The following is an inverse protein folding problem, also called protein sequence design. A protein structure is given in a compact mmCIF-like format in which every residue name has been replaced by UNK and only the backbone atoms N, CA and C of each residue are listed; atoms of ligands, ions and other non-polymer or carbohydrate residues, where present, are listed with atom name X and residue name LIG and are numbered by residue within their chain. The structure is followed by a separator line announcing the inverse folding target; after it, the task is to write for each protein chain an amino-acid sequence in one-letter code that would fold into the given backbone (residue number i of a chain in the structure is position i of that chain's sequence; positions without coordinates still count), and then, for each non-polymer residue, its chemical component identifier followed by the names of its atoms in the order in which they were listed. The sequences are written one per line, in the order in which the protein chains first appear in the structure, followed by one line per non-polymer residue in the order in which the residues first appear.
data_IF_127847295574
#
_entry.id   IF_127847295574
#
_cell.length_a   1.000
_cell.length_b   1.000
_cell.length_c   1.000
_cell.angle_alpha   90.00
_cell.angle_beta   90.00
_cell.angle_gamma   90.00
#
_symmetry.space_group_name_H-M   'P 1'
#
loop_
_entity.id
_entity.type
_entity.pdbx_description
1 polymer ?
#
# COMPACT_ATOMS: atom_id res chain seq x y z
N UNK A 1 -8.43 8.50 -0.25
CA UNK A 1 -9.98 7.66 0.09
C UNK A 1 -10.98 8.56 -0.10
N UNK A 2 -10.61 9.82 0.10
CA UNK A 2 -12.11 10.97 0.16
C UNK A 2 -13.51 10.30 -0.95
N UNK A 3 -12.66 10.13 -2.05
CA UNK A 3 -13.53 9.50 -2.83
C UNK A 3 -14.35 7.99 -2.62
N UNK A 4 -14.34 7.51 -1.20
CA UNK A 4 -14.36 6.36 -1.19
C UNK A 4 -14.29 4.65 -2.30
N UNK A 5 -12.93 4.90 -3.12
CA UNK A 5 -12.88 4.34 -4.10
C UNK A 5 -13.41 2.37 -3.57
N UNK A 6 -14.03 1.77 -4.18
CA UNK A 6 -13.79 0.01 -3.68
C UNK A 6 -12.27 -0.50 -4.25
N UNK A 7 -11.46 0.23 -5.40
CA UNK A 7 -9.85 -0.47 -5.51
C UNK A 7 -8.97 0.99 -5.25
N UNK A 8 -7.76 1.05 -4.92
CA UNK A 8 -7.16 1.47 -4.91
C UNK A 8 -5.43 1.22 -5.42
N UNK A 9 -5.23 1.68 -6.72
CA UNK A 9 -3.90 1.64 -7.54
C UNK A 9 -2.92 3.05 -7.22
N UNK A 10 -2.00 2.41 -6.68
CA UNK A 10 -0.98 3.43 -5.85
C UNK A 10 0.47 3.04 -6.35
N UNK A 11 1.19 3.71 -7.07
CA UNK A 11 2.70 3.79 -7.53
C UNK A 11 3.54 4.23 -6.51
N UNK A 12 4.42 3.48 -6.21
CA UNK A 12 5.69 3.75 -5.49
C UNK A 12 5.44 4.27 -4.35
N UNK A 13 4.64 4.10 -3.32
CA UNK A 13 3.92 4.93 -2.51
C UNK A 13 5.45 5.45 -1.54
N UNK A 14 6.18 4.18 -0.95
CA UNK A 14 7.26 4.68 0.01
C UNK A 14 7.89 4.95 -0.29
N UNK A 15 8.44 5.75 -1.63
CA UNK A 15 9.77 7.04 -1.57
C UNK A 15 9.46 7.84 -1.23
N UNK A 16 10.50 8.38 -0.63
CA UNK A 16 10.70 9.86 -0.21
C UNK A 16 10.26 9.71 1.30
N UNK A 17 9.44 8.81 1.45
CA UNK A 17 8.60 9.01 2.77
C UNK A 17 9.50 9.07 4.33
N UNK A 18 9.48 9.96 5.10
CA UNK A 18 10.28 9.71 6.36
C UNK A 18 9.66 8.45 7.19
N UNK A 19 9.99 8.40 7.90
CA UNK A 19 9.80 6.51 8.57
C UNK A 19 8.66 7.06 9.59
N UNK A 20 8.07 7.81 10.13
CA UNK A 20 6.82 8.80 10.48
C UNK A 20 5.48 8.17 10.03
N UNK A 21 5.81 9.28 8.77
CA UNK A 21 4.81 9.69 7.60
C UNK A 21 4.69 8.21 6.78
N UNK A 22 5.55 7.24 6.64
CA UNK A 22 5.12 6.14 6.12
C UNK A 22 4.21 5.13 6.80
N UNK A 23 4.98 5.11 8.31
CA UNK A 23 4.02 4.63 9.25
C UNK A 23 2.26 4.78 9.17
N UNK A 24 2.12 6.48 9.12
CA UNK A 24 0.74 6.81 9.49
C UNK A 24 0.12 6.67 7.89
N UNK A 25 0.57 6.69 6.91
CA UNK A 25 0.32 6.33 5.50
C UNK A 25 -0.64 5.03 5.55
N UNK A 26 0.75 3.83 5.55
CA UNK A 26 0.51 2.40 5.85
C UNK A 26 -0.74 2.44 6.76
N UNK A 27 -1.19 2.52 7.57
CA UNK A 27 -1.94 2.57 9.31
C UNK A 27 -3.18 3.07 8.28
N UNK A 28 -3.22 4.05 7.50
CA UNK A 28 -4.53 4.47 6.86
C UNK A 28 -4.95 3.79 5.99
N UNK A 29 -3.75 3.08 5.18
CA UNK A 29 -4.35 2.16 4.07
C UNK A 29 -4.67 0.80 4.51
N UNK A 30 -4.14 0.26 5.95
CA UNK A 30 -4.42 -0.75 6.33
C UNK A 30 -5.95 -0.74 6.61
N UNK A 31 -6.61 0.55 7.19
CA UNK A 31 -8.00 0.91 7.52
C UNK A 31 -8.68 0.54 6.37
N UNK A 32 -8.47 1.63 5.75
CA UNK A 32 -9.36 1.12 4.04
C UNK A 32 -9.26 0.04 3.66
N UNK A 33 -8.27 -1.21 3.80
CA UNK A 33 -8.42 -2.69 3.60
C UNK A 33 -9.65 -3.49 4.52
N UNK A 34 -9.59 -2.82 5.62
CA UNK A 34 -10.35 -3.61 6.93
C UNK A 34 -11.73 -3.17 6.69
N UNK A 35 -12.18 -2.14 5.98
CA UNK A 35 -13.46 -1.36 5.58
C UNK A 35 -14.01 -2.20 4.47
N UNK A 36 -13.05 -3.15 4.05
CA UNK A 36 -13.66 -3.79 2.72
C UNK A 36 -13.04 -3.32 1.25
N UNK A 37 -12.02 -2.28 1.19
CA UNK A 37 -11.45 -1.14 0.16
C UNK A 37 -10.44 -2.25 -0.52
N UNK A 38 -10.33 -2.63 -1.60
CA UNK A 38 -8.83 -3.33 -2.06
C UNK A 38 -8.05 -2.92 -2.53
N UNK A 39 -6.42 -2.93 -2.08
CA UNK A 39 -5.38 -1.99 -2.42
C UNK A 39 -4.21 -2.71 -3.27
N UNK A 40 -4.15 -2.41 -4.24
CA UNK A 40 -3.02 -2.63 -5.17
C UNK A 40 -2.11 -1.62 -5.24
N UNK A 41 -0.62 -2.09 -4.99
CA UNK A 41 0.48 -0.81 -5.08
C UNK A 41 1.53 -1.94 -6.10
N UNK A 42 2.34 -1.07 -6.58
CA UNK A 42 3.90 -1.24 -6.64
C UNK A 42 5.00 -0.99 -6.14
N UNK A 43 5.94 -1.65 -5.84
CA UNK A 43 7.39 -1.40 -5.20
C UNK A 43 8.45 -2.06 -5.97
N UNK A 44 9.43 -1.66 -6.07
CA UNK A 44 10.70 -2.20 -5.81
C UNK A 44 11.24 -2.88 -4.75
N UNK A 45 10.90 -2.33 -3.48
CA UNK A 45 11.57 -3.01 -2.52
C UNK A 45 10.41 -3.71 -2.01
N UNK A 46 10.55 -5.38 -1.84
CA UNK A 46 10.15 -6.71 -1.25
C UNK A 46 9.53 -6.44 0.23
N UNK A 47 10.75 -6.00 0.85
CA UNK A 47 10.56 -5.83 2.71
C UNK A 47 9.32 -4.88 2.78
N UNK A 48 8.98 -3.53 1.60
CA UNK A 48 7.56 -2.66 2.04
C UNK A 48 6.45 -3.75 2.63
N UNK A 49 6.21 -5.06 1.33
CA UNK A 49 5.61 -5.90 1.84
C UNK A 49 4.79 -6.20 3.01
N UNK A 50 5.94 -6.29 3.80
CA UNK A 50 5.17 -7.54 5.36
C UNK A 50 4.50 -6.40 6.13
N UNK A 51 4.11 -5.10 6.33
CA UNK A 51 3.14 -4.47 7.10
C UNK A 51 2.22 -4.64 6.64
N UNK A 52 1.36 -4.77 5.06
CA UNK A 52 0.33 -5.05 4.85
C UNK A 52 -0.04 -6.32 4.62
N UNK A 53 0.75 -7.02 4.80
CA UNK A 53 0.47 -8.65 4.37
C UNK A 53 -0.45 -8.90 3.33
N UNK A 54 0.46 -8.41 2.10
CA UNK A 54 -0.76 -8.45 0.59
C UNK A 54 -0.21 -9.92 -0.01
N UNK A 55 -1.07 -10.35 -1.05
CA UNK A 55 -0.84 -10.84 -1.95
C UNK A 55 0.35 -10.39 -2.99
N UNK A 56 1.10 -11.33 -2.73
CA UNK A 56 3.07 -10.44 -3.69
C UNK A 56 2.19 -11.13 -5.18
N UNK A 57 2.88 -10.54 -6.00
CA UNK A 57 3.09 -11.13 -7.57
C UNK A 57 3.96 -10.53 -8.64
N UNK A 58 5.00 -11.40 -8.35
CA UNK A 58 6.36 -10.94 -9.35
C UNK A 58 6.18 -10.60 -10.45
N UNK A 59 6.54 -9.52 -11.25
CA UNK A 59 6.57 -9.36 -12.33
C UNK A 59 7.81 -9.42 -12.79
N UNK A 60 8.08 -10.38 -13.94
CA UNK A 60 9.08 -10.59 -14.63
C UNK A 60 9.39 -10.66 -15.96
N UNK A 61 10.14 -10.29 -16.78
CA UNK A 61 10.19 -10.00 -17.60
C UNK A 61 10.22 -11.16 -18.48
#
# INVERSE_FOLDING_TARGET
LVRQPRICLLDEIMVGQDPTSLTLMLQTLKTFTEQGGVLIFTSHDPGVAKILNPRVVQLTK
#
